data_IF_519583443865
#
_entry.id   IF_519583443865
#
_cell.length_a   1.000
_cell.length_b   1.000
_cell.length_c   1.000
_cell.angle_alpha   90.00
_cell.angle_beta   90.00
_cell.angle_gamma   90.00
#
_symmetry.space_group_name_H-M   'P 1'
#
loop_
_entity.id
_entity.type
_entity.pdbx_description
1 polymer ?
#
# COMPACT_ATOMS: atom_id res chain seq x y z
N UNK A 1 12.78 1.16 -15.12
CA UNK A 1 11.34 1.66 -15.42
C UNK A 1 10.76 3.27 -14.61
N UNK A 2 10.51 4.20 -15.09
CA UNK A 2 10.52 5.24 -14.43
C UNK A 2 9.71 5.03 -13.20
N UNK A 3 9.46 5.93 -12.42
CA UNK A 3 9.03 5.66 -10.93
C UNK A 3 7.58 5.68 -11.18
N UNK A 4 6.68 6.81 -12.13
CA UNK A 4 5.29 7.54 -12.03
C UNK A 4 5.02 6.29 -13.37
N UNK A 5 5.59 5.05 -13.55
CA UNK A 5 4.65 3.86 -14.24
C UNK A 5 4.57 3.35 -13.72
N UNK A 6 4.66 2.85 -11.81
CA UNK A 6 4.85 1.96 -11.20
C UNK A 6 3.04 1.55 -11.33
N UNK A 7 2.72 0.36 -10.92
CA UNK A 7 1.17 -0.14 -10.79
C UNK A 7 1.00 -0.32 -9.09
N UNK A 8 0.47 1.06 -8.71
CA UNK A 8 -0.06 1.16 -7.76
C UNK A 8 -1.64 0.81 -7.29
N UNK A 9 -2.04 -0.41 -6.51
CA UNK A 9 -2.93 -0.52 -5.95
C UNK A 9 -3.41 -0.19 -4.32
N UNK A 10 -4.84 0.86 -4.66
CA UNK A 10 -4.80 1.40 -3.21
C UNK A 10 -6.07 1.42 -2.47
N UNK A 11 -6.05 1.00 -1.18
CA UNK A 11 -7.01 0.41 -0.74
C UNK A 11 -7.04 1.35 0.68
N UNK A 12 -8.66 1.63 0.61
CA UNK A 12 -8.78 2.52 1.51
C UNK A 12 -10.45 2.34 2.01
N UNK A 13 -10.88 2.22 3.01
CA UNK A 13 -12.35 1.86 3.10
C UNK A 13 -13.02 3.23 3.46
N UNK A 14 -12.27 4.28 3.55
CA UNK A 14 -12.97 5.99 3.81
C UNK A 14 -13.06 6.53 2.98
N UNK A 15 -14.23 6.76 2.16
CA UNK A 15 -14.35 7.36 1.10
C UNK A 15 -13.29 9.11 0.45
N UNK A 16 -13.82 9.39 1.63
CA UNK A 16 -12.96 10.53 1.59
C UNK A 16 -11.42 10.68 1.29
N UNK A 17 -11.12 9.85 2.21
CA UNK A 17 -9.59 9.58 2.28
C UNK A 17 -9.27 8.81 1.17
N UNK A 18 -9.38 7.71 0.58
CA UNK A 18 -9.57 7.38 -0.59
C UNK A 18 -9.28 8.01 -1.73
N UNK A 19 -10.18 8.81 -2.14
CA UNK A 19 -10.54 10.04 -3.13
C UNK A 19 -8.96 11.37 -2.83
N UNK A 20 -8.98 11.23 -1.63
CA UNK A 20 -7.41 12.38 -1.56
C UNK A 20 -6.20 11.48 -1.52
N UNK A 21 -6.18 10.45 -1.26
CA UNK A 21 -4.88 9.33 -1.64
C UNK A 21 -4.89 9.61 -2.83
N UNK A 22 -6.20 9.45 -3.88
CA UNK A 22 -5.61 9.14 -5.13
C UNK A 22 -5.37 10.64 -5.62
N UNK A 23 -5.79 11.56 -5.39
CA UNK A 23 -5.23 12.78 -5.74
C UNK A 23 -4.26 12.78 -5.29
N UNK A 24 -3.67 13.12 -4.82
CA UNK A 24 -2.13 13.50 -3.65
C UNK A 24 -1.00 12.35 -4.40
N UNK A 25 -1.20 11.08 -5.21
CA UNK A 25 -0.74 10.34 -5.98
C UNK A 25 -0.48 10.89 -7.82
N UNK A 26 -1.86 11.37 -7.95
CA UNK A 26 -1.71 11.79 -9.60
C UNK A 26 -0.90 12.88 -9.61
N UNK A 27 -1.05 14.01 -8.61
CA UNK A 27 -0.61 14.78 -8.24
C UNK A 27 1.07 14.68 -8.02
N UNK A 28 1.08 14.06 -8.04
CA UNK A 28 3.27 13.40 -7.29
C UNK A 28 3.41 12.81 -9.05
N UNK A 29 2.65 12.74 -10.35
CA UNK A 29 2.63 11.81 -11.05
C UNK A 29 2.85 10.82 -11.88
N UNK A 30 1.93 9.73 -10.30
CA UNK A 30 1.78 8.39 -10.86
C UNK A 30 0.15 8.48 -11.03
N UNK A 31 0.03 7.88 -12.57
CA UNK A 31 -1.25 7.52 -13.31
C UNK A 31 -1.45 6.06 -13.06
N UNK A 32 -0.52 4.74 -12.84
CA UNK A 32 -1.54 3.90 -13.29
C UNK A 32 -2.02 3.40 -11.75
N UNK A 33 -3.05 3.96 -11.53
CA UNK A 33 -3.80 3.85 -10.10
C UNK A 33 -5.15 2.53 -10.21
N UNK A 34 -4.85 1.84 -9.15
CA UNK A 34 -5.95 1.02 -9.34
C UNK A 34 -6.52 1.52 -7.31
N UNK A 35 -7.99 1.65 -7.56
CA UNK A 35 -8.50 2.01 -6.03
C UNK A 35 -9.84 0.91 -5.83
N UNK A 36 -9.57 0.66 -4.31
CA UNK A 36 -10.50 -0.59 -4.03
C UNK A 36 -10.76 0.20 -2.48
N UNK A 37 -12.27 0.07 -1.90
CA UNK A 37 -12.89 0.67 -0.75
C UNK A 37 -12.46 -0.85 0.58
N UNK A 38 -11.91 -2.44 0.13
CA UNK A 38 -11.84 -3.34 0.91
C UNK A 38 -11.01 -4.04 0.87
N UNK A 39 -10.26 -5.44 1.74
CA UNK A 39 -9.55 -5.87 1.56
C UNK A 39 -10.25 -6.75 -0.22
N UNK A 40 -11.79 -7.17 0.77
CA UNK A 40 -12.06 -8.19 -0.39
C UNK A 40 -11.56 -7.62 -2.19
N UNK A 41 -11.87 -6.56 -2.20
CA UNK A 41 -11.79 -5.72 -3.36
C UNK A 41 -10.46 -5.50 -4.00
N UNK A 42 -9.66 -5.53 -2.68
CA UNK A 42 -7.65 -5.70 -2.96
C UNK A 42 -7.98 -7.06 -3.78
N UNK A 43 -8.50 -8.19 -3.50
CA UNK A 43 -8.52 -9.49 -3.52
C UNK A 43 -8.54 -9.46 -5.04
N UNK A 44 -9.79 -9.13 -5.32
CA UNK A 44 -10.55 -9.42 -6.70
C UNK A 44 -9.79 -8.55 -7.46
N UNK A 45 -8.91 -7.01 -7.77
CA UNK A 45 -8.54 -6.87 -8.00
C UNK A 45 -6.70 -7.17 -8.21
N UNK A 46 -6.50 -8.08 -7.54
CA UNK A 46 -5.38 -8.45 -7.29
C UNK A 46 -5.45 -9.41 -8.39
N UNK A 47 -6.43 -10.48 -8.05
CA UNK A 47 -6.97 -11.93 -8.93
C UNK A 47 -6.82 -11.87 -10.35
N UNK A 48 -7.19 -10.55 -10.75
CA UNK A 48 -7.77 -9.96 -12.16
C UNK A 48 -6.50 -9.20 -13.12
N UNK A 49 -5.44 -8.75 -12.18
CA UNK A 49 -4.38 -8.23 -12.79
C UNK A 49 -3.78 -9.38 -13.61
N UNK A 50 -3.43 -8.62 -14.93
CA UNK A 50 -2.62 -9.88 -15.62
C UNK A 50 -0.81 -9.98 -15.11
N UNK A 51 -0.74 -8.59 -14.47
CA UNK A 51 1.24 -8.45 -13.71
C UNK A 51 0.61 -8.34 -12.33
N UNK A 52 1.25 -8.61 -11.51
CA UNK A 52 1.37 -7.65 -10.06
C UNK A 52 1.49 -6.77 -9.97
N UNK A 53 1.07 -6.19 -9.05
CA UNK A 53 1.20 -4.68 -8.87
C UNK A 53 2.59 -4.44 -7.95
N UNK A 54 3.14 -2.96 -8.12
CA UNK A 54 4.19 -2.82 -8.25
C UNK A 54 4.15 -2.62 -6.46
N UNK A 55 3.28 -1.73 -6.14
CA UNK A 55 2.60 -1.22 -4.60
C UNK A 55 1.22 -1.33 -4.63
N UNK A 56 1.38 -2.22 -3.33
CA UNK A 56 0.51 -1.96 -2.51
C UNK A 56 0.18 -1.10 -1.49
N UNK A 57 -0.61 -0.28 -1.61
CA UNK A 57 -0.59 1.45 -0.36
C UNK A 57 -2.05 0.68 -0.17
N UNK A 58 -1.87 0.34 1.68
CA UNK A 58 -2.37 0.32 2.08
C UNK A 58 -3.40 0.08 3.47
N UNK A 59 -4.52 0.45 3.67
CA UNK A 59 -5.10 1.34 5.69
C UNK A 59 -4.45 -0.12 6.50
N UNK A 60 -3.93 0.22 7.67
CA UNK A 60 -3.89 -0.88 8.20
C UNK A 60 -5.58 -1.44 8.57
N UNK A 61 -6.10 -0.38 9.10
CA UNK A 61 -7.79 -0.65 9.68
C UNK A 61 -8.64 -0.71 8.58
N UNK A 62 -8.60 -1.67 7.99
CA UNK A 62 -9.61 -1.91 6.92
C UNK A 62 -10.86 -2.68 7.60
N UNK A 63 -11.91 -2.67 7.39
CA UNK A 63 -13.02 -3.52 8.17
C UNK A 63 -13.35 -5.07 8.18
N UNK A 64 -12.81 -5.59 7.09
CA UNK A 64 -12.96 -6.98 6.73
C UNK A 64 -11.07 -8.05 6.88
N UNK A 65 -10.12 -6.60 6.71
CA UNK A 65 -8.95 -7.61 7.18
C UNK A 65 -7.86 -6.44 7.45
N UNK A 66 -7.25 -6.71 8.44
CA UNK A 66 -6.31 -5.81 8.62
C UNK A 66 -5.39 -5.91 7.46
N UNK A 67 -4.74 -4.63 7.43
CA UNK A 67 -3.62 -4.35 6.16
C UNK A 67 -2.53 -5.49 5.80
N UNK A 68 -1.41 -5.31 7.31
CA UNK A 68 -0.63 -6.73 7.14
C UNK A 68 -1.25 -7.55 6.42
N UNK A 69 -2.50 -8.41 7.18
CA UNK A 69 -2.62 -9.39 6.85
C UNK A 69 -3.13 -9.51 5.11
N UNK A 70 -3.67 -8.80 4.53
CA UNK A 70 -4.02 -8.28 2.95
C UNK A 70 -2.34 -8.26 2.55
N UNK A 71 -1.32 -7.97 3.33
CA UNK A 71 0.06 -7.92 2.50
C UNK A 71 1.02 -9.11 2.74
N UNK A 72 0.49 -10.13 3.45
CA UNK A 72 0.71 -11.54 3.44
C UNK A 72 0.16 -12.65 2.75
N UNK A 73 -0.98 -12.43 2.91
CA UNK A 73 -2.17 -12.95 1.59
C UNK A 73 -1.21 -12.58 0.07
N UNK A 74 -1.60 -11.28 0.01
CA UNK A 74 -0.74 -11.02 -1.72
C UNK A 74 0.66 -11.39 -1.98
N UNK A 75 1.38 -11.08 -1.07
CA UNK A 75 2.95 -11.65 -0.91
C UNK A 75 3.07 -13.31 -1.37
N UNK A 76 2.37 -13.92 -0.57
CA UNK A 76 2.61 -15.44 -0.40
C UNK A 76 2.04 -15.93 -2.33
N UNK A 77 1.20 -15.30 -2.70
CA UNK A 77 0.43 -15.82 -3.87
C UNK A 77 1.51 -15.20 -4.98
N UNK A 78 2.31 -14.02 -4.70
CA UNK A 78 3.17 -13.38 -6.05
C UNK A 78 2.24 -12.20 -6.82
N UNK A 79 1.19 -11.51 -5.89
CA UNK A 79 0.26 -10.67 -6.39
C UNK A 79 0.75 -9.50 -6.26
N UNK A 80 1.46 -9.02 -5.58
CA UNK A 80 2.43 -7.92 -5.29
C UNK A 80 4.03 -7.98 -5.52
N UNK A 81 4.52 -6.84 -5.68
CA UNK A 81 6.24 -6.99 -5.60
C UNK A 81 6.11 -5.92 -4.03
N UNK A 82 5.87 -5.22 -3.77
CA UNK A 82 6.12 -4.17 -2.40
C UNK A 82 4.87 -3.84 -1.62
N UNK A 83 4.80 -3.52 -1.21
CA UNK A 83 3.84 -2.56 0.24
C UNK A 83 4.23 -1.92 1.12
N UNK A 84 3.15 -0.92 1.29
CA UNK A 84 3.66 0.76 1.91
C UNK A 84 2.25 0.23 2.71
N UNK A 85 2.05 1.08 4.25
CA UNK A 85 1.31 1.20 5.03
C UNK A 85 0.57 2.02 5.12
N UNK A 86 -0.33 2.94 4.78
CA UNK A 86 -0.63 4.06 5.29
C UNK A 86 -1.84 3.91 6.33
N UNK A 87 -1.21 4.49 7.53
CA UNK A 87 -2.41 4.94 8.82
C UNK A 87 -2.34 6.30 9.56
N UNK A 88 -3.28 5.97 10.49
CA UNK A 88 -3.45 7.22 11.24
C UNK A 88 -3.00 6.30 13.06
N UNK A 89 -2.61 5.02 13.07
CA UNK A 89 -1.82 4.70 14.24
C UNK A 89 -0.77 5.99 14.88
N UNK A 90 -0.30 5.14 16.09
CA UNK A 90 0.40 5.77 16.75
C UNK A 90 1.54 5.11 16.48
N UNK A 91 3.01 6.15 16.93
CA UNK A 91 4.36 5.35 16.66
C UNK A 91 4.69 4.14 17.69
N UNK A 92 3.99 4.00 18.45
CA UNK A 92 4.37 2.18 19.28
C UNK A 92 2.67 1.35 18.15
N UNK A 93 1.84 1.50 17.98
CA UNK A 93 1.45 0.86 16.92
C UNK A 93 1.71 0.51 15.91
N UNK A 94 2.53 1.19 15.12
CA UNK A 94 3.48 1.37 13.74
C UNK A 94 5.01 0.52 14.36
N UNK A 95 5.51 0.32 15.27
CA UNK A 95 6.51 -0.60 15.38
C UNK A 95 6.57 -1.45 15.74
N UNK A 96 5.18 -2.18 16.42
CA UNK A 96 4.54 -3.37 16.57
C UNK A 96 4.36 -3.93 14.87
N UNK A 97 3.72 -2.80 14.45
CA UNK A 97 3.39 -3.64 12.71
C UNK A 97 5.17 -3.99 12.11
N UNK A 98 6.06 -3.06 12.29
CA UNK A 98 7.14 -3.09 12.07
C UNK A 98 7.95 -4.68 12.22
N UNK A 99 7.54 -4.90 13.56
CA UNK A 99 8.11 -5.87 14.10
C UNK A 99 7.38 -6.63 13.35
N UNK A 100 5.97 -7.14 13.49
CA UNK A 100 5.43 -8.18 12.76
C UNK A 100 6.22 -8.48 11.15
N UNK A 101 5.97 -7.32 10.37
CA UNK A 101 6.40 -7.68 9.12
C UNK A 101 8.19 -8.50 8.89
N UNK A 102 9.14 -7.79 9.88
CA UNK A 102 10.17 -8.39 10.10
C UNK A 102 10.13 -9.72 9.69
N UNK A 103 9.33 -10.32 11.22
CA UNK A 103 9.17 -11.24 11.86
C UNK A 103 8.53 -12.28 10.30
N UNK A 104 7.96 -11.83 9.81
CA UNK A 104 6.89 -13.11 9.06
C UNK A 104 8.01 -12.38 7.13
N UNK A 105 9.14 -12.20 7.16
CA UNK A 105 9.74 -11.51 6.05
C UNK A 105 8.65 -10.86 5.29
N UNK A 106 7.33 -10.41 5.38
CA UNK A 106 6.96 -9.59 4.32
C UNK A 106 7.63 -8.35 3.37
N UNK A 107 7.05 -7.93 2.31
CA UNK A 107 7.90 -7.50 1.24
C UNK A 107 7.23 -5.50 1.57
N UNK A 108 7.66 -5.50 3.06
CA UNK A 108 6.96 -4.16 3.20
C UNK A 108 8.20 -2.98 3.48
N UNK A 109 7.66 -1.99 2.23
CA UNK A 109 8.88 -1.16 2.29
C UNK A 109 8.86 -0.16 3.48
N UNK A 110 7.65 0.35 4.61
CA UNK A 110 7.81 0.78 5.21
C UNK A 110 6.16 1.20 5.57
N UNK A 111 5.96 2.35 6.36
CA UNK A 111 4.78 2.80 6.62
C UNK A 111 4.37 4.38 6.95
N UNK A 112 3.42 4.71 6.50
CA UNK A 112 3.35 6.45 6.31
C UNK A 112 2.42 6.75 7.18
N UNK A 113 2.30 7.93 7.71
CA UNK A 113 1.15 8.48 8.41
C UNK A 113 0.40 9.50 7.68
N UNK A 114 -1.03 9.36 7.84
CA UNK A 114 -1.91 10.14 7.27
C UNK A 114 -1.64 11.64 7.76
N UNK A 115 -1.79 12.51 6.57
CA UNK A 115 -2.18 12.22 4.95
C UNK A 115 -0.88 12.09 4.34
N UNK A 116 -0.37 10.73 2.89
CA UNK A 116 0.47 11.01 2.72
C UNK A 116 1.50 12.49 2.22
N UNK A 117 2.33 12.18 2.11
CA UNK A 117 3.68 13.39 1.78
C UNK A 117 3.96 12.56 1.09
N UNK A 118 4.73 13.33 -0.51
CA UNK A 118 5.23 13.20 -1.40
C UNK A 118 7.13 12.85 -1.02
N UNK A 119 7.29 13.70 0.11
CA UNK A 119 8.53 13.19 0.40
C UNK A 119 8.98 11.65 0.83
N UNK A 120 7.98 11.83 2.12
CA UNK A 120 7.93 10.60 2.20
C UNK A 120 7.55 9.00 1.30
N UNK A 121 7.00 9.14 1.07
CA UNK A 121 6.50 8.49 -0.08
C UNK A 121 7.54 7.70 -0.94
N UNK A 122 8.42 9.02 -1.57
CA UNK A 122 9.35 8.99 -2.25
C UNK A 122 10.84 7.94 -1.83
N UNK A 123 10.78 8.75 -0.48
CA UNK A 123 11.82 7.89 0.02
C UNK A 123 11.92 6.94 0.63
N UNK A 124 10.65 6.30 -0.12
CA UNK A 124 10.18 4.42 0.57
C UNK A 124 10.62 4.06 -0.71
N UNK A 125 10.32 4.84 -1.90
CA UNK A 125 10.70 3.97 -3.45
C UNK A 125 12.03 3.95 -3.47
N UNK A 126 12.98 4.77 -3.41
CA UNK A 126 13.77 4.90 -3.31
C UNK A 126 14.82 4.24 -2.61
N UNK A 127 14.29 4.22 -1.22
CA UNK A 127 15.29 3.18 -0.61
C UNK A 127 14.65 1.17 -1.19
N UNK A 128 13.73 1.39 -1.99
CA UNK A 128 13.50 0.29 -2.54
C UNK A 128 14.26 0.02 -3.69
N UNK A 129 14.83 0.84 -4.30
CA UNK A 129 15.39 1.08 -5.73
C UNK A 129 14.50 0.76 -6.76
N UNK A 130 13.27 1.16 -6.57
CA UNK A 130 12.20 0.69 -7.84
C UNK A 130 12.20 1.41 -9.00
#
# INVERSE_FOLDING_TARGET
>A
MAENDLCILVVEDHPFQLIATQYLLESYGFTRLTTTDSAKGAVQQMLEADQPFDILLCDQCLPDLKGLDLVRFASQRGLIRQAIILSSLTTSELDELEKTAISHALPLLGYLIKPLKQSEFRDLLTSAQL
#
